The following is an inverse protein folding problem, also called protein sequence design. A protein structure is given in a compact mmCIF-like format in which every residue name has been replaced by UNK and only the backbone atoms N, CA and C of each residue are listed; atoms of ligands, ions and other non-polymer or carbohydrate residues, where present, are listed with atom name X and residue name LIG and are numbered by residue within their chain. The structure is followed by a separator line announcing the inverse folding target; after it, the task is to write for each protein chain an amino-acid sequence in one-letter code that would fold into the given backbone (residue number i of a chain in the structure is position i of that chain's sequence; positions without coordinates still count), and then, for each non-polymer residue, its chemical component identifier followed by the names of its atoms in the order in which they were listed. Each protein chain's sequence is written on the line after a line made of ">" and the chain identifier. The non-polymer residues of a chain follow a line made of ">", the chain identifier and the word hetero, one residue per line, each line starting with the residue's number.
data_IF_911275946565
#
_entry.id   IF_911275946565
#
_cell.length_a   1.000
_cell.length_b   1.000
_cell.length_c   1.000
_cell.angle_alpha   90.00
_cell.angle_beta   90.00
_cell.angle_gamma   90.00
#
_symmetry.space_group_name_H-M   'P 1'
#
loop_
_entity.id
_entity.type
_entity.pdbx_description
1 polymer ?
2 branched ?
3 non-polymer ?
#
# COMPACT_ATOMS: atom_id res chain seq x y z
N UNK A 7 4.88 -36.53 47.30
CA UNK A 7 5.47 -35.76 48.40
C UNK A 7 4.63 -34.56 48.79
N UNK A 8 5.06 -33.85 49.83
CA UNK A 8 4.38 -32.65 50.28
C UNK A 8 4.45 -31.54 49.23
N UNK A 9 5.53 -31.57 48.44
CA UNK A 9 5.71 -30.63 47.34
C UNK A 9 4.84 -30.98 46.14
N UNK A 10 4.34 -32.22 46.12
CA UNK A 10 3.47 -32.70 45.05
C UNK A 10 2.08 -32.03 45.10
N UNK A 11 1.64 -31.66 46.30
CA UNK A 11 0.38 -30.94 46.47
C UNK A 11 0.57 -29.48 46.08
N UNK A 12 1.80 -28.98 46.21
CA UNK A 12 2.16 -27.64 45.79
C UNK A 12 2.24 -27.54 44.27
N UNK A 13 2.88 -28.54 43.65
CA UNK A 13 3.03 -28.57 42.19
C UNK A 13 1.69 -28.76 41.49
N UNK A 14 0.86 -29.66 42.01
CA UNK A 14 -0.47 -29.90 41.45
C UNK A 14 -1.30 -28.62 41.49
N UNK A 15 -1.04 -27.81 42.51
CA UNK A 15 -1.72 -26.53 42.66
C UNK A 15 -1.11 -25.48 41.73
N UNK A 16 0.12 -25.75 41.30
CA UNK A 16 0.82 -24.85 40.38
C UNK A 16 0.42 -25.12 38.93
N UNK A 17 0.36 -26.40 38.56
CA UNK A 17 0.00 -26.79 37.21
C UNK A 17 -1.46 -26.47 36.90
N UNK A 18 -2.33 -26.68 37.87
CA UNK A 18 -3.73 -26.35 37.68
C UNK A 18 -3.86 -24.85 37.41
N UNK A 19 -3.05 -24.06 38.11
CA UNK A 19 -3.05 -22.61 37.92
C UNK A 19 -2.21 -22.24 36.70
N UNK A 20 -1.35 -23.15 36.30
CA UNK A 20 -0.52 -22.93 35.12
C UNK A 20 -1.32 -23.08 33.84
N UNK A 21 -1.95 -24.23 33.65
CA UNK A 21 -2.76 -24.44 32.46
C UNK A 21 -3.98 -23.52 32.48
N UNK A 22 -4.98 -23.89 33.26
CA UNK A 22 -6.23 -23.14 33.35
C UNK A 22 -5.98 -21.65 33.56
N UNK A 23 -4.98 -21.35 34.38
CA UNK A 23 -4.66 -19.97 34.67
C UNK A 23 -3.85 -19.31 33.56
N UNK A 24 -2.72 -19.90 33.23
CA UNK A 24 -1.81 -19.27 32.30
C UNK A 24 -2.15 -19.57 30.85
N UNK A 25 -2.15 -20.85 30.50
CA UNK A 25 -2.24 -21.24 29.10
C UNK A 25 -3.59 -20.95 28.45
N UNK A 26 -4.67 -20.97 29.24
CA UNK A 26 -5.99 -20.81 28.66
C UNK A 26 -6.45 -19.35 28.52
N UNK A 27 -6.40 -18.60 29.60
CA UNK A 27 -6.87 -17.22 29.51
C UNK A 27 -5.85 -16.32 28.83
N UNK A 28 -4.58 -16.65 28.97
CA UNK A 28 -3.54 -15.87 28.31
C UNK A 28 -3.35 -16.34 26.86
N UNK A 29 -2.90 -17.57 26.70
CA UNK A 29 -2.57 -18.10 25.39
C UNK A 29 -3.79 -18.66 24.64
N UNK A 30 -4.86 -18.91 25.37
CA UNK A 30 -6.15 -19.27 24.79
C UNK A 30 -6.11 -20.53 23.93
N UNK A 31 -5.25 -21.47 24.33
CA UNK A 31 -5.01 -22.67 23.55
C UNK A 31 -6.21 -23.57 23.30
N UNK A 32 -7.25 -23.42 24.11
CA UNK A 32 -8.41 -24.32 24.04
C UNK A 32 -9.27 -24.12 22.80
N UNK A 33 -8.86 -23.21 21.93
CA UNK A 33 -9.60 -22.92 20.70
C UNK A 33 -8.91 -23.50 19.45
N UNK A 34 -9.65 -23.60 18.35
CA UNK A 34 -9.08 -23.94 17.05
C UNK A 34 -9.03 -22.70 16.15
N UNK A 35 -7.92 -22.50 15.46
CA UNK A 35 -7.73 -21.32 14.63
C UNK A 35 -8.55 -21.33 13.33
N UNK A 36 -8.76 -20.16 12.74
CA UNK A 36 -9.27 -20.04 11.37
C UNK A 36 -8.92 -18.67 10.79
N UNK A 37 -8.26 -18.65 9.64
CA UNK A 37 -7.87 -17.38 9.03
C UNK A 37 -8.97 -16.77 8.17
N UNK A 38 -8.77 -15.51 7.82
CA UNK A 38 -9.80 -14.68 7.24
C UNK A 38 -9.85 -14.75 5.73
N UNK A 39 -11.06 -14.94 5.21
CA UNK A 39 -11.31 -14.73 3.80
C UNK A 39 -11.83 -13.30 3.66
N UNK A 40 -11.15 -12.51 2.85
CA UNK A 40 -11.41 -11.08 2.81
C UNK A 40 -11.73 -10.58 1.42
N UNK A 41 -12.51 -9.50 1.37
CA UNK A 41 -12.69 -8.74 0.15
C UNK A 41 -12.79 -7.29 0.59
N UNK A 42 -12.17 -6.36 -0.14
CA UNK A 42 -12.34 -4.95 0.21
C UNK A 42 -12.74 -4.07 -0.97
N UNK A 43 -13.41 -2.98 -0.64
CA UNK A 43 -13.87 -2.01 -1.62
C UNK A 43 -13.53 -0.61 -1.12
N UNK A 44 -13.14 0.27 -2.04
CA UNK A 44 -12.77 1.62 -1.68
C UNK A 44 -13.45 2.63 -2.59
N UNK A 45 -13.73 3.81 -2.04
CA UNK A 45 -14.25 4.90 -2.86
C UNK A 45 -13.56 6.16 -2.41
N UNK A 46 -12.69 6.68 -3.27
CA UNK A 46 -12.03 7.95 -3.01
C UNK A 46 -12.97 9.04 -3.53
N UNK A 47 -13.13 10.12 -2.75
CA UNK A 47 -13.79 11.33 -3.26
C UNK A 47 -12.93 12.57 -2.97
N UNK A 48 -13.08 13.58 -3.81
CA UNK A 48 -12.35 14.82 -3.64
C UNK A 48 -11.92 15.42 -4.96
N UNK A 49 -11.72 16.73 -4.99
CA UNK A 49 -11.19 17.35 -6.20
C UNK A 49 -10.01 18.24 -5.88
N UNK A 50 -9.22 18.56 -6.90
CA UNK A 50 -7.95 19.20 -6.67
C UNK A 50 -7.66 20.23 -7.75
N UNK A 51 -7.22 21.41 -7.31
CA UNK A 51 -6.86 22.48 -8.23
C UNK A 51 -5.36 22.51 -8.50
N UNK A 52 -4.99 22.88 -9.72
CA UNK A 52 -3.59 23.09 -10.08
C UNK A 52 -3.44 24.26 -11.05
N UNK A 53 -2.75 25.30 -10.60
CA UNK A 53 -2.36 26.39 -11.49
C UNK A 53 -1.06 26.01 -12.20
N UNK A 54 -1.22 25.38 -13.36
CA UNK A 54 -0.08 24.96 -14.18
C UNK A 54 0.68 26.19 -14.66
N UNK A 55 1.98 26.05 -14.90
CA UNK A 55 2.82 27.19 -15.28
C UNK A 55 2.22 28.03 -16.41
N UNK A 56 2.01 27.39 -17.57
CA UNK A 56 1.45 28.06 -18.73
C UNK A 56 -0.05 27.79 -18.87
N UNK A 57 -0.41 26.52 -18.74
CA UNK A 57 -1.76 26.02 -19.05
C UNK A 57 -2.88 26.69 -18.26
N UNK A 58 -2.52 27.40 -17.19
CA UNK A 58 -3.52 28.05 -16.36
C UNK A 58 -4.21 27.08 -15.42
N UNK A 59 -5.10 27.61 -14.59
CA UNK A 59 -5.80 26.84 -13.57
C UNK A 59 -6.59 25.67 -14.15
N UNK A 60 -6.62 24.57 -13.41
CA UNK A 60 -7.14 23.32 -13.95
C UNK A 60 -7.70 22.44 -12.84
N UNK A 61 -8.74 21.67 -13.16
CA UNK A 61 -9.35 20.78 -12.20
C UNK A 61 -8.91 19.34 -12.41
N UNK A 62 -8.97 18.56 -11.34
CA UNK A 62 -8.56 17.17 -11.36
C UNK A 62 -9.53 16.38 -10.49
N UNK A 63 -10.54 15.77 -11.09
CA UNK A 63 -11.49 14.99 -10.30
C UNK A 63 -10.90 13.65 -9.90
N UNK A 64 -10.40 13.58 -8.66
CA UNK A 64 -9.81 12.36 -8.15
C UNK A 64 -10.61 11.13 -8.61
N UNK A 65 -11.92 11.28 -8.76
CA UNK A 65 -12.68 10.26 -9.41
C UNK A 65 -11.89 9.84 -10.64
N UNK A 66 -12.14 10.51 -11.76
CA UNK A 66 -11.72 10.00 -13.06
C UNK A 66 -10.31 10.38 -13.49
N UNK A 67 -9.87 11.58 -13.14
CA UNK A 67 -8.63 12.10 -13.66
C UNK A 67 -7.41 11.71 -12.80
N UNK A 68 -7.66 11.24 -11.59
CA UNK A 68 -6.64 11.11 -10.58
C UNK A 68 -6.29 9.69 -10.24
N UNK A 69 -7.19 8.77 -10.53
CA UNK A 69 -6.94 7.36 -10.21
C UNK A 69 -6.69 6.55 -11.47
N UNK A 70 -5.42 6.25 -11.75
CA UNK A 70 -5.09 5.26 -12.77
C UNK A 70 -4.49 4.05 -12.09
N UNK A 71 -5.15 2.89 -12.21
CA UNK A 71 -6.50 2.82 -12.73
C UNK A 71 -7.39 2.61 -11.51
N UNK A 72 -8.57 2.05 -11.73
CA UNK A 72 -9.49 1.71 -10.65
C UNK A 72 -9.29 0.26 -10.21
N UNK A 73 -8.46 0.07 -9.17
CA UNK A 73 -7.97 -1.25 -8.75
C UNK A 73 -8.92 -2.08 -7.88
N UNK A 74 -8.59 -3.37 -7.75
CA UNK A 74 -9.39 -4.33 -6.98
C UNK A 74 -9.58 -3.97 -5.49
N UNK A 75 -8.53 -4.17 -4.69
CA UNK A 75 -8.51 -3.68 -3.32
C UNK A 75 -7.71 -2.38 -3.14
N UNK A 76 -6.39 -2.47 -3.34
CA UNK A 76 -5.45 -1.34 -3.36
C UNK A 76 -5.87 -0.21 -4.29
N UNK A 77 -5.07 0.84 -4.35
CA UNK A 77 -5.36 1.95 -5.22
C UNK A 77 -4.31 3.04 -5.17
N UNK A 78 -4.24 3.79 -6.25
CA UNK A 78 -3.15 4.72 -6.40
C UNK A 78 -3.68 6.11 -6.70
N UNK A 79 -3.20 7.05 -5.92
CA UNK A 79 -3.64 8.43 -5.97
C UNK A 79 -2.56 9.27 -6.63
N UNK A 80 -2.93 10.02 -7.66
CA UNK A 80 -1.97 10.85 -8.36
C UNK A 80 -1.69 12.11 -7.57
N UNK A 81 -0.43 12.48 -7.44
CA UNK A 81 -0.05 13.64 -6.65
C UNK A 81 0.88 14.57 -7.43
N UNK A 82 1.72 13.99 -8.29
CA UNK A 82 2.72 14.75 -9.03
C UNK A 82 2.96 14.18 -10.41
N UNK A 83 3.57 14.95 -11.30
CA UNK A 83 3.69 14.52 -12.70
C UNK A 83 4.64 15.33 -13.57
N UNK A 84 5.15 14.67 -14.61
CA UNK A 84 5.88 15.30 -15.69
C UNK A 84 5.14 14.93 -16.96
N UNK A 85 4.66 15.93 -17.67
CA UNK A 85 3.78 15.69 -18.80
C UNK A 85 4.43 16.05 -20.14
N UNK A 86 4.69 15.04 -20.95
CA UNK A 86 5.20 15.24 -22.31
C UNK A 86 4.10 15.00 -23.32
N UNK A 87 3.89 15.93 -24.24
CA UNK A 87 2.79 15.76 -25.20
C UNK A 87 3.21 15.89 -26.67
N UNK A 88 2.22 15.89 -27.57
CA UNK A 88 2.47 15.89 -29.01
C UNK A 88 3.53 14.88 -29.43
N UNK A 89 3.78 13.87 -28.62
CA UNK A 89 4.70 12.79 -28.98
C UNK A 89 4.22 12.04 -30.22
N UNK A 90 5.16 11.58 -31.04
CA UNK A 90 4.84 10.78 -32.22
C UNK A 90 5.96 9.79 -32.55
N UNK A 91 5.64 8.82 -33.39
CA UNK A 91 6.66 7.89 -33.89
C UNK A 91 7.58 8.60 -34.87
N UNK A 92 8.86 8.71 -34.51
CA UNK A 92 9.79 9.53 -35.30
C UNK A 92 11.22 9.34 -34.80
N UNK A 93 12.19 9.92 -35.52
CA UNK A 93 13.59 9.90 -35.11
C UNK A 93 13.99 11.19 -34.38
N UNK A 94 14.99 11.10 -33.50
CA UNK A 94 15.40 12.25 -32.68
C UNK A 94 16.62 12.02 -31.78
N UNK A 95 17.19 13.12 -31.27
CA UNK A 95 18.46 13.09 -30.53
C UNK A 95 18.33 12.56 -29.11
N UNK A 96 19.19 11.61 -28.73
CA UNK A 96 19.17 11.09 -27.37
C UNK A 96 19.47 12.18 -26.35
N UNK A 97 19.26 11.87 -25.07
CA UNK A 97 19.57 12.81 -24.01
C UNK A 97 21.05 12.82 -23.71
N UNK A 98 21.62 14.01 -23.51
CA UNK A 98 23.05 14.20 -23.24
C UNK A 98 23.56 13.28 -22.13
N UNK A 99 24.37 12.30 -22.51
CA UNK A 99 24.95 11.36 -21.57
C UNK A 99 26.25 10.84 -22.14
N UNK A 100 27.27 10.72 -21.29
CA UNK A 100 28.56 10.19 -21.78
C UNK A 100 28.38 8.90 -22.60
N UNK A 101 27.40 8.08 -22.24
CA UNK A 101 27.13 6.86 -23.01
C UNK A 101 26.41 7.13 -24.33
N UNK A 102 25.69 8.24 -24.39
CA UNK A 102 24.92 8.61 -25.57
C UNK A 102 25.69 9.57 -26.48
N UNK A 103 26.66 10.28 -25.90
CA UNK A 103 27.39 11.32 -26.62
C UNK A 103 28.26 10.74 -27.73
N UNK A 104 28.34 11.47 -28.83
CA UNK A 104 29.08 11.04 -30.01
C UNK A 104 29.79 12.20 -30.70
N UNK A 105 30.82 11.86 -31.47
CA UNK A 105 31.60 12.82 -32.26
C UNK A 105 31.18 12.83 -33.73
N UNK A 106 30.73 11.67 -34.23
CA UNK A 106 30.27 11.49 -35.62
C UNK A 106 29.49 10.18 -35.77
N UNK A 107 28.97 9.93 -36.97
CA UNK A 107 28.17 8.73 -37.25
C UNK A 107 28.85 7.44 -36.82
N UNK A 108 30.16 7.51 -36.60
CA UNK A 108 30.94 6.34 -36.25
C UNK A 108 30.59 5.82 -34.85
N UNK A 109 30.25 6.74 -33.96
CA UNK A 109 29.98 6.39 -32.57
C UNK A 109 28.60 5.73 -32.37
N UNK A 110 27.64 6.10 -33.22
CA UNK A 110 26.27 5.62 -33.10
C UNK A 110 26.02 4.39 -33.96
N UNK A 111 25.63 3.28 -33.32
CA UNK A 111 25.45 2.02 -34.04
C UNK A 111 24.61 1.02 -33.24
N UNK A 113 21.92 -0.97 -31.01
CA UNK A 113 22.70 -1.69 -30.00
C UNK A 113 21.80 -2.20 -28.87
N UNK A 114 22.41 -2.89 -27.91
CA UNK A 114 21.70 -3.38 -26.72
C UNK A 114 21.38 -2.25 -25.72
N UNK A 115 22.34 -1.36 -25.52
CA UNK A 115 22.16 -0.22 -24.63
C UNK A 115 21.15 0.79 -25.19
N UNK A 116 21.20 0.99 -26.50
CA UNK A 116 20.27 1.88 -27.17
C UNK A 116 18.85 1.48 -26.79
N UNK A 117 18.51 0.23 -27.09
CA UNK A 117 17.19 -0.31 -26.76
C UNK A 117 16.91 -0.27 -25.27
N UNK A 118 17.96 -0.09 -24.46
CA UNK A 118 17.80 0.06 -23.01
C UNK A 118 17.56 1.52 -22.62
N UNK A 119 17.97 2.43 -23.49
CA UNK A 119 17.82 3.86 -23.24
C UNK A 119 16.59 4.52 -23.81
N UNK A 120 16.81 5.64 -24.48
CA UNK A 120 15.74 6.52 -24.97
C UNK A 120 14.97 5.97 -26.18
N UNK A 121 15.58 5.04 -26.90
CA UNK A 121 14.98 4.49 -28.10
C UNK A 121 15.98 3.69 -28.91
N UNK A 122 15.55 3.14 -30.05
CA UNK A 122 16.42 2.30 -30.86
C UNK A 122 17.38 3.11 -31.76
N UNK A 123 18.66 2.79 -31.67
CA UNK A 123 19.70 3.58 -32.33
C UNK A 123 19.76 3.40 -33.84
N UNK A 124 19.53 4.48 -34.57
CA UNK A 124 19.85 4.55 -35.99
C UNK A 124 21.28 5.08 -36.11
N UNK A 125 22.08 4.45 -36.96
CA UNK A 125 23.49 4.78 -37.06
C UNK A 125 23.81 6.27 -37.10
N UNK A 126 22.98 7.03 -37.81
CA UNK A 126 23.21 8.46 -37.97
C UNK A 126 23.48 9.15 -36.64
N UNK A 127 24.40 10.11 -36.66
CA UNK A 127 24.66 10.93 -35.48
C UNK A 127 24.17 12.38 -35.69
N UNK A 128 23.47 12.91 -34.69
CA UNK A 128 22.80 14.20 -34.81
C UNK A 128 23.05 15.08 -33.59
N UNK A 129 23.00 16.39 -33.82
CA UNK A 129 23.26 17.36 -32.76
C UNK A 129 22.05 17.53 -31.84
N UNK A 130 22.25 17.23 -30.56
CA UNK A 130 21.22 17.45 -29.54
C UNK A 130 20.95 18.95 -29.36
N UNK A 131 21.88 19.77 -29.86
CA UNK A 131 21.77 21.23 -29.82
C UNK A 131 22.94 21.81 -30.61
N UNK A 132 23.00 23.14 -30.70
CA UNK A 132 24.15 23.78 -31.35
C UNK A 132 25.43 23.46 -30.59
N UNK A 133 25.29 23.38 -29.27
CA UNK A 133 26.43 23.20 -28.37
C UNK A 133 26.99 21.78 -28.38
N UNK A 134 26.13 20.80 -28.61
CA UNK A 134 26.55 19.42 -28.45
C UNK A 134 25.93 18.46 -29.46
N UNK A 135 26.31 17.20 -29.36
CA UNK A 135 25.86 16.18 -30.30
C UNK A 135 25.77 14.81 -29.61
N UNK A 136 24.79 14.02 -30.04
CA UNK A 136 24.52 12.72 -29.46
C UNK A 136 23.83 11.83 -30.48
N UNK A 137 23.86 10.52 -30.26
CA UNK A 137 23.34 9.54 -31.23
C UNK A 137 21.86 9.70 -31.52
N UNK A 138 21.50 9.69 -32.81
CA UNK A 138 20.08 9.71 -33.17
C UNK A 138 19.44 8.35 -32.92
N UNK A 139 18.17 8.38 -32.53
CA UNK A 139 17.38 7.18 -32.28
C UNK A 139 15.96 7.45 -32.74
N UNK A 140 15.28 6.42 -33.26
CA UNK A 140 13.84 6.53 -33.46
C UNK A 140 13.12 6.12 -32.17
N UNK A 141 12.00 6.77 -31.89
CA UNK A 141 11.37 6.68 -30.58
C UNK A 141 10.08 7.49 -30.57
N UNK A 142 9.48 7.62 -29.40
CA UNK A 142 8.41 8.57 -29.22
C UNK A 142 9.10 9.90 -28.96
N UNK A 143 8.85 10.83 -29.88
CA UNK A 143 9.54 12.10 -29.90
C UNK A 143 8.52 13.22 -30.02
N UNK A 144 8.82 14.40 -29.45
CA UNK A 144 10.05 14.72 -28.69
C UNK A 144 10.22 13.89 -27.41
N UNK A 145 11.46 13.55 -27.10
CA UNK A 145 11.77 12.84 -25.85
C UNK A 145 11.26 13.61 -24.65
N UNK A 146 11.00 12.88 -23.58
CA UNK A 146 10.61 13.50 -22.31
C UNK A 146 11.82 14.23 -21.69
N UNK A 147 11.57 15.44 -21.20
CA UNK A 147 12.62 16.29 -20.62
C UNK A 147 13.08 15.77 -19.24
N UNK A 148 14.38 15.56 -19.11
CA UNK A 148 14.94 15.06 -17.84
C UNK A 148 15.01 16.13 -16.76
N UNK A 149 14.06 16.08 -15.83
CA UNK A 149 13.94 17.05 -14.77
C UNK A 149 13.45 16.35 -13.51
N UNK A 150 13.62 17.02 -12.37
CA UNK A 150 13.11 16.50 -11.11
C UNK A 150 11.64 16.94 -11.00
N UNK A 151 10.81 16.15 -10.31
CA UNK A 151 9.37 16.42 -10.30
C UNK A 151 9.09 17.72 -9.56
N UNK A 152 7.99 18.39 -9.90
CA UNK A 152 7.65 19.69 -9.33
C UNK A 152 7.59 19.65 -7.82
N UNK A 153 7.91 20.78 -7.23
CA UNK A 153 7.87 20.91 -5.80
C UNK A 153 7.52 22.33 -5.45
N UNK A 154 6.43 22.50 -4.69
CA UNK A 154 5.63 21.40 -4.10
C UNK A 154 4.74 20.68 -5.13
N UNK A 155 4.13 19.54 -4.72
CA UNK A 155 3.29 18.67 -5.54
C UNK A 155 2.18 19.39 -6.28
N UNK A 156 1.90 19.01 -7.52
CA UNK A 156 0.79 19.60 -8.28
C UNK A 156 -0.58 19.34 -7.67
N UNK A 157 -0.89 18.08 -7.39
CA UNK A 157 -2.15 17.73 -6.72
C UNK A 157 -1.97 17.66 -5.18
N UNK A 158 -1.44 18.73 -4.59
CA UNK A 158 -1.23 18.78 -3.14
C UNK A 158 -2.53 18.78 -2.36
N UNK A 159 -3.62 19.13 -3.06
CA UNK A 159 -4.97 19.14 -2.49
C UNK A 159 -5.38 17.75 -2.03
N UNK A 160 -4.68 16.75 -2.54
CA UNK A 160 -4.98 15.35 -2.24
C UNK A 160 -4.80 15.02 -0.77
N UNK A 161 -4.07 15.87 -0.04
CA UNK A 161 -3.82 15.61 1.38
C UNK A 161 -5.21 15.43 1.97
N UNK A 162 -6.14 16.23 1.44
CA UNK A 162 -7.47 16.41 1.99
C UNK A 162 -8.57 15.54 1.35
N UNK A 163 -8.25 14.81 0.29
CA UNK A 163 -9.18 13.82 -0.25
C UNK A 163 -9.47 12.81 0.81
N UNK A 164 -10.61 12.17 0.67
CA UNK A 164 -11.01 11.21 1.67
C UNK A 164 -11.46 9.94 0.97
N UNK A 165 -11.06 8.80 1.51
CA UNK A 165 -11.44 7.50 0.99
C UNK A 165 -12.41 6.77 1.91
N UNK A 166 -13.46 6.18 1.33
CA UNK A 166 -14.33 5.25 2.05
C UNK A 166 -13.82 3.82 1.87
N UNK A 167 -13.76 3.05 2.95
CA UNK A 167 -13.23 1.69 2.88
C UNK A 167 -14.17 0.65 3.44
N UNK A 168 -14.69 -0.19 2.55
CA UNK A 168 -15.57 -1.28 2.93
C UNK A 168 -14.79 -2.58 2.96
N UNK A 169 -15.15 -3.47 3.87
CA UNK A 169 -14.41 -4.71 4.02
C UNK A 169 -15.27 -5.85 4.54
N UNK A 170 -15.76 -6.69 3.64
CA UNK A 170 -16.46 -7.90 4.01
C UNK A 170 -15.47 -9.04 4.23
N UNK A 171 -15.61 -9.76 5.34
CA UNK A 171 -14.73 -10.90 5.63
C UNK A 171 -15.49 -12.14 6.09
N UNK A 172 -14.85 -13.29 5.99
CA UNK A 172 -15.46 -14.54 6.38
C UNK A 172 -14.45 -15.57 6.88
N UNK A 173 -14.79 -16.25 7.97
CA UNK A 173 -14.06 -17.43 8.39
C UNK A 173 -14.80 -18.68 7.93
N UNK A 174 -14.32 -19.30 6.84
CA UNK A 174 -14.94 -20.46 6.20
C UNK A 174 -15.28 -21.56 7.21
N UNK A 175 -14.33 -21.85 8.09
CA UNK A 175 -14.47 -22.93 9.05
C UNK A 175 -15.68 -22.73 9.96
N UNK A 176 -15.74 -21.57 10.63
CA UNK A 176 -16.84 -21.31 11.55
C UNK A 176 -18.04 -20.65 10.91
N UNK A 177 -18.19 -20.84 9.60
CA UNK A 177 -19.34 -20.31 8.86
C UNK A 177 -19.85 -19.01 9.46
N UNK A 178 -18.95 -18.04 9.56
CA UNK A 178 -19.25 -16.76 10.19
C UNK A 178 -18.68 -15.62 9.36
N UNK A 179 -19.43 -14.52 9.27
CA UNK A 179 -18.95 -13.37 8.49
C UNK A 179 -19.61 -12.03 8.82
N UNK A 180 -18.80 -10.98 8.78
CA UNK A 180 -19.18 -9.66 9.25
C UNK A 180 -18.57 -8.59 8.36
N UNK A 181 -18.92 -7.33 8.60
CA UNK A 181 -18.39 -6.23 7.79
C UNK A 181 -17.94 -5.09 8.67
N UNK A 182 -16.85 -4.44 8.28
CA UNK A 182 -16.26 -3.36 9.07
C UNK A 182 -17.25 -2.25 9.41
N UNK A 183 -18.33 -2.14 8.65
CA UNK A 183 -19.39 -1.19 8.99
C UNK A 183 -20.38 -1.81 9.98
N UNK A 184 -20.40 -1.28 11.20
CA UNK A 184 -21.23 -1.82 12.27
C UNK A 184 -22.71 -1.48 12.07
N UNK A 185 -23.60 -2.36 12.57
CA UNK A 185 -25.05 -2.17 12.44
C UNK A 185 -25.54 -1.02 13.31
N UNK A 186 -24.84 -0.79 14.42
CA UNK A 186 -25.16 0.32 15.31
C UNK A 186 -25.06 1.68 14.58
N UNK A 187 -24.21 1.75 13.55
CA UNK A 187 -23.99 2.98 12.80
C UNK A 187 -25.10 3.28 11.78
N UNK A 188 -25.79 4.41 11.95
CA UNK A 188 -26.81 4.82 10.98
C UNK A 188 -26.19 5.28 9.67
N UNK A 189 -26.99 5.33 8.61
CA UNK A 189 -26.51 5.82 7.32
C UNK A 189 -26.31 7.32 7.35
N UNK A 190 -27.17 8.03 8.08
CA UNK A 190 -27.10 9.48 8.06
C UNK A 190 -25.79 10.00 8.64
N UNK A 191 -25.21 9.24 9.57
CA UNK A 191 -23.91 9.57 10.15
C UNK A 191 -22.77 9.45 9.13
N UNK A 192 -22.80 8.35 8.37
CA UNK A 192 -21.83 8.07 7.33
C UNK A 192 -21.96 9.02 6.15
N UNK A 193 -22.89 9.95 6.26
CA UNK A 193 -23.14 10.92 5.21
C UNK A 193 -22.06 12.01 5.26
N UNK A 194 -21.41 12.12 6.42
CA UNK A 194 -20.36 13.12 6.59
C UNK A 194 -19.38 12.85 7.74
N UNK A 195 -19.44 11.68 8.35
CA UNK A 195 -18.43 11.35 9.34
C UNK A 195 -17.05 11.22 8.68
N UNK A 196 -15.99 11.28 9.49
CA UNK A 196 -14.62 11.09 9.04
C UNK A 196 -13.83 10.45 10.16
N UNK A 197 -13.30 9.28 9.90
CA UNK A 197 -12.55 8.56 10.91
C UNK A 197 -11.59 9.45 11.71
N UNK A 198 -11.44 9.11 12.98
CA UNK A 198 -10.48 9.73 13.91
C UNK A 198 -10.43 8.85 15.15
N UNK A 199 -9.22 8.54 15.60
CA UNK A 199 -9.04 7.63 16.73
C UNK A 199 -9.81 8.06 17.98
N UNK A 200 -9.76 9.37 18.27
CA UNK A 200 -10.34 9.94 19.49
C UNK A 200 -11.87 10.00 19.49
N UNK A 201 -12.43 10.64 18.48
CA UNK A 201 -13.87 10.84 18.41
C UNK A 201 -14.61 9.71 17.68
N UNK A 202 -14.26 9.48 16.42
CA UNK A 202 -15.00 8.56 15.55
C UNK A 202 -14.21 7.33 15.11
N UNK A 203 -14.09 6.33 15.99
CA UNK A 203 -13.34 5.10 15.72
C UNK A 203 -14.04 4.21 14.68
N UNK A 204 -15.35 4.40 14.55
CA UNK A 204 -16.21 3.53 13.76
C UNK A 204 -16.56 4.15 12.43
N UNK A 205 -15.98 5.31 12.15
CA UNK A 205 -16.14 5.91 10.84
C UNK A 205 -15.13 5.30 9.86
N UNK A 206 -15.64 4.60 8.83
CA UNK A 206 -14.85 3.89 7.83
C UNK A 206 -14.45 4.82 6.70
N UNK A 207 -14.71 6.12 6.86
CA UNK A 207 -14.25 7.09 5.90
C UNK A 207 -12.96 7.72 6.42
N UNK A 208 -11.85 7.49 5.74
CA UNK A 208 -10.56 7.99 6.22
C UNK A 208 -10.04 9.13 5.36
N UNK A 209 -9.32 10.05 6.00
CA UNK A 209 -8.73 11.14 5.24
C UNK A 209 -7.27 10.85 4.86
N UNK A 210 -6.96 11.05 3.58
CA UNK A 210 -5.67 10.64 3.06
C UNK A 210 -4.54 11.24 3.87
N UNK A 211 -4.59 12.56 4.11
CA UNK A 211 -3.61 13.18 4.98
C UNK A 211 -3.50 12.44 6.29
N UNK A 212 -4.63 12.13 6.90
CA UNK A 212 -4.67 11.52 8.24
C UNK A 212 -4.18 10.08 8.25
N UNK A 213 -4.32 9.42 7.10
CA UNK A 213 -3.78 8.08 6.93
C UNK A 213 -2.28 8.16 6.89
N UNK A 214 -1.76 9.01 6.02
CA UNK A 214 -0.32 9.18 5.91
C UNK A 214 0.16 9.52 7.29
N UNK A 215 -0.46 10.54 7.87
CA UNK A 215 -0.08 11.10 9.16
C UNK A 215 -0.12 10.09 10.29
N UNK A 216 -1.19 9.31 10.37
CA UNK A 216 -1.32 8.31 11.42
C UNK A 216 -0.10 7.39 11.38
N UNK A 217 0.56 7.35 10.23
CA UNK A 217 1.67 6.42 9.98
C UNK A 217 3.03 6.99 10.39
N UNK A 218 3.03 8.14 11.04
CA UNK A 218 4.25 8.87 11.40
C UNK A 218 4.93 9.44 10.17
N UNK A 219 4.13 9.97 9.24
CA UNK A 219 4.66 10.49 7.98
C UNK A 219 3.98 11.80 7.63
N UNK A 220 4.28 12.35 6.47
CA UNK A 220 3.63 13.57 6.03
C UNK A 220 3.19 13.49 4.57
N UNK A 221 1.89 13.69 4.32
CA UNK A 221 1.38 13.67 2.96
C UNK A 221 2.12 14.65 2.06
N UNK A 222 2.66 15.73 2.61
CA UNK A 222 3.29 16.73 1.75
C UNK A 222 4.72 16.37 1.34
N UNK A 223 5.52 15.92 2.30
CA UNK A 223 6.87 15.50 1.95
C UNK A 223 6.87 14.14 1.27
N UNK A 224 5.72 13.49 1.24
CA UNK A 224 5.60 12.19 0.55
C UNK A 224 4.99 12.33 -0.83
N UNK A 225 4.17 13.36 -1.00
CA UNK A 225 3.42 13.54 -2.23
C UNK A 225 4.27 14.05 -3.39
N UNK A 226 5.46 14.53 -3.09
CA UNK A 226 6.29 15.10 -4.14
C UNK A 226 6.81 13.96 -5.02
N UNK A 227 7.48 13.00 -4.38
CA UNK A 227 8.15 11.92 -5.07
C UNK A 227 7.40 10.58 -4.95
N UNK A 228 6.32 10.56 -4.18
CA UNK A 228 5.45 9.39 -4.08
C UNK A 228 5.89 8.30 -3.11
N UNK A 229 5.02 7.32 -2.91
CA UNK A 229 5.28 6.20 -2.04
C UNK A 229 4.09 5.26 -1.93
N UNK A 230 4.20 4.26 -1.05
CA UNK A 230 3.09 3.36 -0.79
C UNK A 230 2.70 3.30 0.68
N UNK A 231 1.44 3.61 0.96
CA UNK A 231 0.89 3.50 2.29
C UNK A 231 0.17 2.18 2.50
N UNK A 232 0.55 1.46 3.56
CA UNK A 232 -0.12 0.25 3.94
C UNK A 232 -1.21 0.49 4.97
N UNK A 233 -2.44 0.15 4.61
CA UNK A 233 -3.59 0.27 5.52
C UNK A 233 -3.94 -1.10 6.08
N UNK A 234 -3.37 -1.44 7.23
CA UNK A 234 -3.53 -2.76 7.80
C UNK A 234 -4.81 -2.88 8.61
N UNK A 235 -5.67 -3.81 8.20
CA UNK A 235 -6.89 -4.12 8.97
C UNK A 235 -6.71 -5.46 9.68
N UNK A 236 -7.08 -5.52 10.96
CA UNK A 236 -6.90 -6.76 11.71
C UNK A 236 -8.16 -7.25 12.40
N UNK A 237 -8.59 -8.44 11.99
CA UNK A 237 -9.80 -9.06 12.49
C UNK A 237 -9.53 -10.16 13.48
N UNK A 238 -9.50 -9.83 14.76
CA UNK A 238 -9.49 -10.88 15.76
C UNK A 238 -10.83 -11.01 16.46
N UNK A 239 -11.37 -12.23 16.43
CA UNK A 239 -12.65 -12.50 17.02
C UNK A 239 -12.57 -13.78 17.81
N UNK A 240 -12.96 -13.69 19.08
CA UNK A 240 -13.24 -14.86 19.89
C UNK A 240 -14.70 -15.21 19.64
N UNK A 241 -14.93 -16.26 18.86
CA UNK A 241 -16.29 -16.60 18.42
C UNK A 241 -17.15 -17.25 19.51
N UNK A 242 -16.52 -17.64 20.61
CA UNK A 242 -17.31 -18.14 21.73
C UNK A 242 -17.94 -16.96 22.46
N UNK A 243 -17.37 -15.78 22.25
CA UNK A 243 -17.95 -14.52 22.74
C UNK A 243 -18.95 -14.00 21.72
N UNK A 244 -19.77 -13.02 22.13
CA UNK A 244 -20.77 -12.48 21.20
C UNK A 244 -20.15 -11.98 19.89
N UNK A 245 -20.84 -12.21 18.79
CA UNK A 245 -20.38 -11.78 17.48
C UNK A 245 -20.33 -10.25 17.40
N UNK A 246 -20.71 -9.59 18.48
CA UNK A 246 -20.74 -8.13 18.53
C UNK A 246 -19.36 -7.58 18.88
N UNK A 247 -18.59 -8.39 19.59
CA UNK A 247 -17.25 -8.05 20.09
C UNK A 247 -16.19 -8.28 19.01
N UNK A 248 -16.61 -8.92 17.92
CA UNK A 248 -15.79 -9.10 16.75
C UNK A 248 -15.66 -7.77 16.03
N UNK A 249 -14.47 -7.18 16.08
CA UNK A 249 -14.28 -5.83 15.57
C UNK A 249 -12.94 -5.70 14.85
N UNK A 250 -12.86 -4.81 13.84
CA UNK A 250 -11.64 -4.51 13.06
C UNK A 250 -10.76 -3.44 13.70
N UNK A 251 -9.46 -3.69 13.83
CA UNK A 251 -8.53 -2.65 14.22
C UNK A 251 -7.76 -2.14 13.00
N UNK A 252 -7.62 -0.81 12.87
CA UNK A 252 -6.89 -0.21 11.76
C UNK A 252 -5.52 0.34 12.14
N UNK A 253 -4.46 -0.20 11.51
CA UNK A 253 -3.10 0.30 11.72
C UNK A 253 -2.55 0.92 10.45
N UNK A 254 -1.53 1.76 10.57
CA UNK A 254 -0.96 2.40 9.39
C UNK A 254 0.56 2.28 9.30
N UNK A 255 1.08 2.28 8.08
CA UNK A 255 2.49 1.97 7.84
C UNK A 255 2.98 2.46 6.50
N UNK A 256 4.13 3.11 6.50
CA UNK A 256 4.82 3.43 5.26
C UNK A 256 5.56 2.16 4.79
N UNK A 257 5.43 1.79 3.52
CA UNK A 257 6.04 0.55 3.06
C UNK A 257 7.34 0.77 2.31
N UNK A 258 7.37 1.83 1.50
CA UNK A 258 8.58 2.18 0.75
C UNK A 258 9.68 2.72 1.64
N UNK A 259 10.92 2.62 1.16
CA UNK A 259 12.08 3.15 1.86
C UNK A 259 12.35 4.59 1.48
N UNK A 260 12.51 5.45 2.49
CA UNK A 260 12.90 6.84 2.26
C UNK A 260 14.38 6.94 1.86
N UNK A 261 15.24 6.25 2.59
CA UNK A 261 16.68 6.37 2.38
C UNK A 261 17.05 6.32 0.89
N UNK A 262 17.77 7.35 0.41
CA UNK A 262 18.26 7.43 -0.97
C UNK A 262 19.25 6.33 -1.28
N UNK A 263 20.15 6.08 -0.33
CA UNK A 263 21.14 5.02 -0.43
C UNK A 263 20.48 3.71 0.01
N UNK A 264 20.98 2.58 -0.51
CA UNK A 264 20.42 1.26 -0.20
C UNK A 264 19.05 0.98 -0.87
N UNK A 265 18.79 1.60 -2.02
CA UNK A 265 17.55 1.35 -2.76
C UNK A 265 17.54 1.82 -4.22
N UNK A 266 16.42 1.59 -4.89
CA UNK A 266 16.22 1.90 -6.32
C UNK A 266 14.77 2.29 -6.55
N UNK A 267 14.50 3.02 -7.62
CA UNK A 267 13.15 3.52 -7.88
C UNK A 267 12.56 4.17 -6.63
N UNK A 268 13.26 5.18 -6.07
CA UNK A 268 12.82 5.85 -4.85
C UNK A 268 11.40 6.44 -4.94
N UNK A 269 10.60 6.17 -3.92
CA UNK A 269 9.23 6.64 -3.91
C UNK A 269 8.40 5.78 -4.83
N UNK A 270 7.40 6.37 -5.47
CA UNK A 270 6.49 5.59 -6.31
C UNK A 270 5.86 6.38 -7.48
N UNK A 271 6.19 5.93 -8.69
CA UNK A 271 5.75 6.56 -9.93
C UNK A 271 5.80 5.55 -11.06
N UNK A 272 5.14 5.90 -12.15
CA UNK A 272 5.14 5.08 -13.34
C UNK A 272 4.58 5.93 -14.48
N UNK A 273 4.88 5.55 -15.72
CA UNK A 273 4.35 6.28 -16.88
C UNK A 273 3.18 5.59 -17.59
N UNK A 274 2.29 6.40 -18.13
CA UNK A 274 1.18 5.90 -18.91
C UNK A 274 0.86 6.97 -19.94
N UNK A 275 0.03 6.66 -20.92
CA UNK A 275 -0.11 7.59 -22.02
C UNK A 275 -1.55 7.74 -22.46
N UNK A 276 -1.76 8.69 -23.35
CA UNK A 276 -3.08 8.96 -23.88
C UNK A 276 -2.92 9.06 -25.36
N UNK A 277 -3.65 8.22 -26.07
CA UNK A 277 -3.51 8.12 -27.51
C UNK A 277 -4.62 8.88 -28.20
N UNK A 278 -4.28 9.44 -29.36
CA UNK A 278 -5.19 10.28 -30.10
C UNK A 278 -5.05 10.06 -31.60
N UNK A 279 -6.13 9.66 -32.25
CA UNK A 279 -6.14 9.61 -33.71
C UNK A 279 -6.25 11.03 -34.25
N UNK A 280 -5.14 11.54 -34.76
CA UNK A 280 -5.11 12.85 -35.40
C UNK A 280 -6.09 12.92 -36.59
N UNK A 281 -6.64 14.11 -36.84
CA UNK A 281 -7.53 14.32 -37.98
C UNK A 281 -6.82 13.95 -39.29
N UNK A 282 -5.50 13.98 -39.25
CA UNK A 282 -4.64 13.65 -40.39
C UNK A 282 -4.54 12.13 -40.64
N UNK A 283 -5.00 11.34 -39.67
CA UNK A 283 -4.91 9.89 -39.76
C UNK A 283 -3.66 9.33 -39.11
N UNK A 284 -2.73 10.21 -38.74
CA UNK A 284 -1.51 9.81 -38.05
C UNK A 284 -1.73 9.67 -36.54
N UNK A 285 -0.80 8.96 -35.87
CA UNK A 285 -0.87 8.78 -34.41
C UNK A 285 -0.07 9.81 -33.61
N UNK A 286 -0.63 10.23 -32.48
CA UNK A 286 0.07 11.07 -31.50
C UNK A 286 -0.35 10.64 -30.10
N UNK A 287 0.51 10.87 -29.12
CA UNK A 287 0.21 10.45 -27.76
C UNK A 287 0.77 11.41 -26.75
N UNK A 288 0.10 11.50 -25.61
CA UNK A 288 0.60 12.27 -24.49
C UNK A 288 1.16 11.33 -23.44
N UNK A 289 2.47 11.40 -23.24
CA UNK A 289 3.13 10.57 -22.22
C UNK A 289 3.20 11.29 -20.87
N UNK A 290 2.99 10.54 -19.81
CA UNK A 290 2.84 11.11 -18.48
C UNK A 290 3.55 10.22 -17.47
N UNK A 291 4.52 10.79 -16.78
CA UNK A 291 5.15 10.09 -15.67
C UNK A 291 4.50 10.62 -14.41
N UNK A 292 3.69 9.80 -13.76
CA UNK A 292 2.99 10.26 -12.58
C UNK A 292 3.57 9.73 -11.28
N UNK A 293 3.85 10.62 -10.34
CA UNK A 293 4.20 10.20 -8.98
C UNK A 293 2.93 10.21 -8.14
N UNK A 294 2.88 9.35 -7.14
CA UNK A 294 1.70 9.32 -6.30
C UNK A 294 1.83 8.37 -5.14
N UNK A 295 0.78 8.29 -4.34
CA UNK A 295 0.74 7.36 -3.23
C UNK A 295 -0.22 6.19 -3.49
N UNK A 296 0.33 4.99 -3.52
CA UNK A 296 -0.47 3.80 -3.67
C UNK A 296 -0.88 3.33 -2.29
N UNK A 297 -2.16 3.20 -2.04
CA UNK A 297 -2.59 2.65 -0.76
C UNK A 297 -2.92 1.17 -0.88
N UNK A 298 -2.19 0.36 -0.13
CA UNK A 298 -2.50 -1.06 -0.09
C UNK A 298 -3.33 -1.38 1.13
N UNK A 299 -4.50 -1.97 0.91
CA UNK A 299 -5.30 -2.43 2.04
C UNK A 299 -4.98 -3.90 2.37
N UNK A 300 -4.19 -4.10 3.41
CA UNK A 300 -3.83 -5.43 3.87
C UNK A 300 -4.77 -5.93 4.96
N UNK A 301 -5.55 -6.95 4.65
CA UNK A 301 -6.47 -7.51 5.65
C UNK A 301 -6.00 -8.86 6.19
N UNK A 302 -6.10 -9.05 7.50
CA UNK A 302 -5.73 -10.31 8.13
C UNK A 302 -6.36 -10.47 9.51
N UNK A 303 -6.42 -11.71 9.97
CA UNK A 303 -6.82 -11.99 11.34
C UNK A 303 -7.06 -13.46 11.56
N UNK A 304 -7.24 -13.84 12.81
CA UNK A 304 -7.58 -15.22 13.15
C UNK A 304 -8.80 -15.24 14.09
N UNK A 305 -9.32 -16.42 14.38
CA UNK A 305 -10.45 -16.56 15.31
C UNK A 305 -10.48 -17.96 15.91
N UNK A 306 -11.32 -18.15 16.92
CA UNK A 306 -11.45 -19.45 17.56
C UNK A 306 -12.63 -19.61 18.50
N UNK A 307 -13.31 -20.74 18.39
CA UNK A 307 -14.32 -21.13 19.37
C UNK A 307 -13.71 -22.13 20.34
N UNK A 308 -14.48 -22.56 21.33
CA UNK A 308 -14.04 -23.63 22.23
C UNK A 308 -13.94 -24.96 21.48
N UNK A 309 -13.11 -25.87 21.98
CA UNK A 309 -12.98 -27.19 21.38
C UNK A 309 -12.38 -28.24 22.32
N UNK A 310 -12.89 -29.46 22.24
CA UNK A 310 -12.43 -30.55 23.10
C UNK A 310 -11.03 -31.06 22.79
N UNK A 311 -10.76 -31.34 21.51
CA UNK A 311 -9.50 -31.96 21.11
C UNK A 311 -8.24 -31.21 21.57
N UNK A 312 -8.14 -29.90 21.29
CA UNK A 312 -6.97 -29.14 21.70
C UNK A 312 -6.90 -29.02 23.22
N UNK A 313 -8.06 -28.85 23.84
CA UNK A 313 -8.16 -28.73 25.30
C UNK A 313 -7.60 -29.97 25.99
N UNK A 314 -8.20 -31.12 25.69
CA UNK A 314 -7.75 -32.38 26.28
C UNK A 314 -6.32 -32.69 25.90
N UNK A 315 -5.96 -32.36 24.66
CA UNK A 315 -4.59 -32.55 24.20
C UNK A 315 -3.65 -31.81 25.14
N UNK A 316 -3.99 -30.57 25.47
CA UNK A 316 -3.12 -29.75 26.32
C UNK A 316 -3.20 -30.13 27.79
N UNK A 317 -4.40 -30.42 28.27
CA UNK A 317 -4.58 -30.89 29.62
C UNK A 317 -3.77 -32.15 29.86
N UNK A 318 -3.85 -33.08 28.90
CA UNK A 318 -3.07 -34.29 28.96
C UNK A 318 -1.60 -33.98 29.23
N UNK A 319 -1.05 -33.06 28.44
CA UNK A 319 0.34 -32.66 28.60
C UNK A 319 0.59 -32.01 29.94
N UNK A 320 -0.47 -31.43 30.51
CA UNK A 320 -0.38 -30.83 31.82
C UNK A 320 -0.07 -31.87 32.87
N UNK A 321 -0.69 -33.04 32.74
CA UNK A 321 -0.51 -34.11 33.71
C UNK A 321 0.86 -34.79 33.57
N UNK A 322 1.36 -34.87 32.34
CA UNK A 322 2.68 -35.40 32.10
C UNK A 322 3.75 -34.41 32.58
N UNK A 323 3.42 -33.13 32.49
CA UNK A 323 4.33 -32.07 32.90
C UNK A 323 4.55 -32.10 34.41
N UNK A 324 3.46 -32.21 35.16
CA UNK A 324 3.55 -32.18 36.62
C UNK A 324 4.35 -33.35 37.17
N UNK A 325 4.43 -34.43 36.39
CA UNK A 325 5.22 -35.58 36.77
C UNK A 325 6.66 -35.18 37.05
N UNK A 326 7.22 -34.41 36.12
CA UNK A 326 8.62 -33.96 36.24
C UNK A 326 8.77 -32.83 37.25
N UNK A 327 7.67 -32.12 37.52
CA UNK A 327 7.70 -31.00 38.44
C UNK A 327 8.19 -31.42 39.83
N UNK A 328 7.90 -32.66 40.20
CA UNK A 328 8.32 -33.20 41.49
C UNK A 328 9.83 -33.37 41.58
N UNK A 329 10.43 -33.87 40.50
CA UNK A 329 11.88 -34.01 40.44
C UNK A 329 12.57 -32.65 40.50
N UNK A 330 11.90 -31.63 39.97
CA UNK A 330 12.42 -30.27 40.02
C UNK A 330 12.32 -29.68 41.42
N UNK A 331 11.20 -29.95 42.09
CA UNK A 331 11.00 -29.47 43.45
C UNK A 331 11.90 -30.20 44.45
N UNK A 332 12.16 -31.48 44.19
CA UNK A 332 13.00 -32.28 45.07
C UNK A 332 14.47 -31.91 44.97
N UNK A 333 14.93 -31.60 43.76
CA UNK A 333 16.32 -31.19 43.55
C UNK A 333 16.55 -29.77 44.06
N UNK A 334 15.52 -28.93 43.98
CA UNK A 334 15.60 -27.57 44.51
C UNK A 334 15.57 -27.57 46.03
N UNK A 335 14.50 -28.11 46.60
CA UNK A 335 14.35 -28.23 48.04
C UNK A 335 15.11 -29.43 48.59
N UNK A 336 16.28 -29.16 49.19
CA UNK A 336 17.13 -30.20 49.76
C UNK A 336 17.54 -31.26 48.72
#
# INVERSE_FOLDING_TARGET
>A
GSSKKVGTLNRFTQALVIAYVIGYVFVYNKGYQDTDTVLSSVTTKVKGIALTKTSELGERIWDVADYIIPPQEDGSFFVLTNMIITTNQTQSKCAENPTPASTCTSHRDCKRGFNDARGDGVRTGRCVSYSASVKTCEVLSWCPLEKIVDPPNPPLLADAERFTVLIKNNIRYPKFNFNKRNILPNINSSYLTHCVFSRKTDPDCPIFRLGDIVGEAEEDFQIMAVRGGVMGVQIRWDCDLDMPQSWCVPRYTFRRLDNKDPDNNVAPGYNFRFAKYYKNSDGTETRTLIKGYGIRFDVMVFGQAGKFNIIPTLLNIGAGLALLGLVNVICDWIVLTFMKRKQHYKEQKYTYVDDF
#
